data_IF_794947319540
#
_entry.id   IF_794947319540
#
_cell.length_a   1.000
_cell.length_b   1.000
_cell.length_c   1.000
_cell.angle_alpha   90.00
_cell.angle_beta   90.00
_cell.angle_gamma   90.00
#
_symmetry.space_group_name_H-M   'P 1'
#
loop_
_entity.id
_entity.type
_entity.pdbx_description
1 polymer ?
#
# COMPACT_ATOMS: atom_id res chain seq x y z
N UNK A 1 -0.32 21.66 25.23
CA UNK A 1 0.33 20.47 25.70
C UNK A 1 0.50 19.39 24.71
N UNK A 2 0.96 18.57 24.31
CA UNK A 2 0.67 17.20 23.29
C UNK A 2 -0.32 16.02 23.62
N UNK A 3 -1.21 16.19 23.03
CA UNK A 3 -2.98 14.62 24.13
C UNK A 3 -2.15 13.88 23.98
N UNK A 4 -0.66 13.32 23.56
CA UNK A 4 0.17 12.32 23.90
C UNK A 4 1.03 12.11 24.83
N UNK A 5 0.96 13.35 25.85
CA UNK A 5 1.86 13.43 26.93
C UNK A 5 1.47 12.47 27.96
N UNK A 6 2.53 12.02 28.20
CA UNK A 6 1.56 10.69 29.53
C UNK A 6 1.52 9.35 29.33
N UNK A 7 0.92 9.66 27.75
CA UNK A 7 0.18 8.27 27.01
C UNK A 7 1.47 7.42 26.25
N UNK A 8 2.01 8.20 25.26
CA UNK A 8 3.52 7.69 24.68
C UNK A 8 4.78 8.31 25.29
N UNK A 9 5.61 7.42 26.01
CA UNK A 9 6.91 8.01 26.49
C UNK A 9 7.89 7.78 25.31
N UNK A 10 8.62 8.50 25.82
CA UNK A 10 10.26 8.19 24.67
C UNK A 10 10.91 6.99 24.86
N UNK A 11 11.27 6.62 23.82
CA UNK A 11 11.90 5.60 23.52
C UNK A 11 10.81 4.63 22.95
N UNK A 12 9.52 4.78 23.45
CA UNK A 12 8.52 3.58 23.01
C UNK A 12 8.51 3.12 21.55
N UNK A 13 8.74 1.92 20.70
CA UNK A 13 8.65 1.41 19.54
C UNK A 13 7.28 0.91 19.03
N UNK A 14 6.48 2.31 18.54
CA UNK A 14 4.81 1.72 17.79
C UNK A 14 5.23 0.40 17.20
N UNK A 15 4.05 -0.74 17.43
CA UNK A 15 4.66 -2.05 16.91
C UNK A 15 3.19 -2.54 15.84
N UNK A 16 2.17 -1.71 16.29
CA UNK A 16 0.68 -1.96 15.59
C UNK A 16 -0.12 -0.59 16.01
N UNK A 17 -1.14 -0.49 15.11
CA UNK A 17 -2.24 0.57 15.39
C UNK A 17 -3.79 -0.07 15.16
N UNK A 18 -4.45 0.02 15.84
CA UNK A 18 -5.81 -0.70 15.71
C UNK A 18 -5.75 -2.27 15.29
N UNK A 19 -4.64 -2.75 15.83
CA UNK A 19 -4.68 -4.21 15.68
C UNK A 19 -3.56 -4.33 14.71
N UNK A 20 -3.57 -3.54 13.85
CA UNK A 20 -2.74 -3.48 12.27
C UNK A 20 -1.20 -3.45 12.86
N UNK A 21 -0.83 -4.56 12.01
CA UNK A 21 0.97 -4.58 12.37
C UNK A 21 1.67 -3.37 11.79
N UNK A 22 2.66 -2.73 12.04
CA UNK A 22 3.55 -1.58 11.63
C UNK A 22 4.64 -2.29 11.16
N UNK A 23 5.11 -2.23 9.92
CA UNK A 23 6.37 -3.01 9.31
C UNK A 23 7.58 -1.39 9.05
N UNK A 24 6.80 -0.35 8.50
CA UNK A 24 7.57 1.01 7.70
C UNK A 24 7.14 2.11 8.43
N UNK A 25 7.63 3.30 8.38
CA UNK A 25 7.18 4.73 9.21
C UNK A 25 5.78 4.98 8.29
N UNK A 26 5.76 5.06 6.75
CA UNK A 26 4.53 5.23 6.37
C UNK A 26 3.58 4.68 6.39
N UNK A 27 3.38 2.88 7.37
CA UNK A 27 2.18 2.50 7.84
C UNK A 27 1.45 3.17 8.95
N UNK A 28 2.58 4.45 9.29
CA UNK A 28 1.60 5.28 10.65
C UNK A 28 0.63 6.03 9.57
N UNK A 29 0.93 6.79 8.92
CA UNK A 29 0.27 7.62 8.40
C UNK A 29 -1.04 6.75 7.53
N UNK A 30 -0.42 5.92 6.94
CA UNK A 30 -1.31 4.86 6.39
C UNK A 30 -2.88 4.27 7.29
N UNK A 31 -2.47 4.02 8.08
CA UNK A 31 -3.68 3.53 9.34
C UNK A 31 -4.00 4.39 9.76
N UNK A 32 -3.25 5.37 10.44
CA UNK A 32 -4.08 6.58 11.02
C UNK A 32 -5.36 7.42 10.28
N UNK A 33 -4.62 7.38 8.30
CA UNK A 33 -5.57 8.10 7.76
C UNK A 33 -6.98 6.95 7.37
N UNK A 34 -6.74 5.94 7.78
CA UNK A 34 -7.52 4.45 6.83
C UNK A 34 -9.28 5.04 7.77
N UNK A 35 -8.48 5.14 9.29
CA UNK A 35 -9.76 5.37 10.03
C UNK A 35 -9.83 6.66 10.86
N UNK A 36 -10.44 7.26 10.44
CA UNK A 36 -10.69 9.21 10.78
C UNK A 36 -11.50 9.19 11.97
N UNK A 37 -11.20 8.13 13.02
CA UNK A 37 -12.06 8.45 14.37
C UNK A 37 -11.41 9.23 15.23
N UNK A 38 -10.19 9.50 15.25
CA UNK A 38 -9.78 11.20 16.32
C UNK A 38 -9.32 10.05 17.93
N UNK A 39 -9.18 8.66 17.23
CA UNK A 39 -8.59 8.13 18.97
C UNK A 39 -8.14 6.82 17.80
N UNK A 40 -7.59 6.03 18.59
CA UNK A 40 -6.93 4.75 18.13
C UNK A 40 -6.13 3.82 19.21
N UNK A 41 -6.03 2.62 18.97
CA UNK A 41 -5.20 1.66 20.47
C UNK A 41 -4.13 1.71 19.55
N UNK A 42 -2.88 1.80 20.29
CA UNK A 42 -1.69 1.86 20.15
C UNK A 42 -0.93 0.10 20.82
N UNK A 43 -0.57 -0.01 19.93
CA UNK A 43 0.73 -1.68 20.52
C UNK A 43 2.23 -0.87 20.88
N UNK A 44 2.83 -0.84 21.60
CA UNK A 44 3.63 0.04 21.73
C UNK A 44 4.86 -1.39 22.58
N UNK A 45 5.96 -1.51 22.13
CA UNK A 45 7.30 -2.11 22.68
C UNK A 45 7.75 -1.31 23.52
N UNK A 46 7.66 -0.95 24.98
CA UNK A 46 8.35 -0.26 25.85
C UNK A 46 9.45 -0.95 26.75
N UNK A 47 10.57 -0.81 26.66
CA UNK A 47 11.58 -1.62 27.61
C UNK A 47 11.58 -2.97 27.40
N UNK A 48 11.43 -3.51 26.11
CA UNK A 48 11.20 -4.55 25.83
C UNK A 48 9.85 -5.33 25.82
N UNK A 49 8.77 -4.94 26.65
CA UNK A 49 7.71 -5.66 27.23
C UNK A 49 6.41 -5.16 25.85
N UNK A 50 5.56 -5.75 25.91
CA UNK A 50 4.46 -5.27 25.46
C UNK A 50 3.67 -4.15 25.49
N UNK A 51 2.93 -2.69 25.84
CA UNK A 51 1.95 -2.33 25.97
C UNK A 51 1.13 -2.09 25.10
N UNK A 52 0.00 -2.32 25.50
CA UNK A 52 -1.38 -1.77 24.70
C UNK A 52 -1.91 -0.33 25.48
N UNK A 53 -2.39 0.33 24.61
CA UNK A 53 -2.65 1.91 24.81
C UNK A 53 -4.05 1.65 23.80
N UNK A 54 -5.20 1.86 24.69
CA UNK A 54 -6.67 2.22 24.52
C UNK A 54 -7.21 3.68 24.09
N UNK A 55 -7.86 3.65 23.12
CA UNK A 55 -8.43 5.08 22.85
C UNK A 55 -7.35 6.35 22.92
N UNK A 56 -6.24 6.50 22.28
CA UNK A 56 -5.28 7.41 22.16
C UNK A 56 -5.58 8.22 20.89
N UNK A 57 -5.67 9.45 22.12
CA UNK A 57 -6.15 10.61 20.98
C UNK A 57 -5.46 11.09 20.01
N UNK A 58 -5.45 10.85 18.34
CA UNK A 58 -4.71 10.88 16.92
C UNK A 58 -5.75 11.99 15.87
N UNK A 59 -5.72 13.00 16.17
CA UNK A 59 -6.03 14.07 15.20
C UNK A 59 -5.12 14.72 14.90
N UNK A 60 -5.20 15.22 13.61
CA UNK A 60 -4.32 15.89 13.11
C UNK A 60 -4.31 17.26 13.74
N UNK A 61 -3.44 17.95 14.14
CA UNK A 61 -3.35 19.06 14.23
C UNK A 61 -2.37 19.97 13.48
N UNK A 62 -2.10 21.52 13.76
CA UNK A 62 -1.03 21.93 13.57
C UNK A 62 0.32 22.60 14.10
N UNK A 63 1.19 22.50 13.94
CA UNK A 63 2.23 21.94 14.98
C UNK A 63 3.01 22.99 14.19
N UNK A 64 4.41 23.61 15.21
CA UNK A 64 5.26 24.37 14.45
C UNK A 64 7.10 23.41 14.69
N UNK A 65 7.32 24.07 13.60
CA UNK A 65 8.69 22.82 13.80
C UNK A 65 9.69 23.80 14.39
N UNK A 66 11.01 23.50 14.62
CA UNK A 66 12.05 24.14 15.60
C UNK A 66 12.89 25.68 14.24
N UNK A 67 12.19 25.42 13.18
CA UNK A 67 12.48 26.37 12.15
C UNK A 67 11.27 27.75 12.08
N UNK A 68 10.29 27.15 12.97
CA UNK A 68 9.00 28.17 12.36
C UNK A 68 8.20 27.79 11.69
N UNK A 69 8.45 27.17 10.97
CA UNK A 69 7.27 26.27 9.90
C UNK A 69 6.09 25.53 10.24
N UNK A 70 4.91 26.41 9.82
CA UNK A 70 3.81 25.40 10.33
C UNK A 70 3.32 24.02 9.37
N UNK A 71 3.37 23.39 10.59
CA UNK A 71 2.84 21.51 9.63
C UNK A 71 1.59 21.20 10.13
N UNK A 72 1.08 19.89 9.54
CA UNK A 72 -0.25 18.94 10.10
C UNK A 72 0.56 17.86 10.53
N UNK A 73 0.09 16.94 11.69
CA UNK A 73 0.30 16.44 11.82
C UNK A 73 -0.12 15.81 13.20
N UNK A 74 0.00 14.49 13.83
CA UNK A 74 -0.52 13.77 14.54
C UNK A 74 0.25 13.77 15.80
N UNK A 75 1.40 14.61 15.81
CA UNK A 75 1.88 15.30 17.25
C UNK A 75 3.42 14.20 17.53
N UNK A 76 3.41 12.97 16.46
CA UNK A 76 4.40 12.19 16.49
C UNK A 76 5.98 12.43 16.11
N UNK A 77 6.81 12.46 16.76
CA UNK A 77 8.13 12.71 16.82
C UNK A 77 8.84 10.93 16.49
N UNK A 78 9.70 10.70 15.72
CA UNK A 78 10.43 9.58 15.01
C UNK A 78 12.05 9.65 15.08
N UNK A 79 12.57 9.13 16.10
CA UNK A 79 14.23 9.17 15.91
C UNK A 79 14.76 8.41 15.13
N UNK A 80 15.73 8.83 14.57
CA UNK A 80 16.35 8.32 12.97
C UNK A 80 17.51 7.77 13.70
N UNK A 81 17.49 5.93 13.51
CA UNK A 81 18.62 5.59 13.90
C UNK A 81 19.70 5.03 12.90
N UNK A 82 20.81 5.04 13.19
CA UNK A 82 21.96 5.04 11.82
C UNK A 82 21.43 2.86 12.12
N UNK A 83 21.11 2.65 10.83
CA UNK A 83 20.80 1.26 10.13
C UNK A 83 22.32 0.18 9.88
N UNK A 84 22.17 -0.75 10.56
CA UNK A 84 23.49 -1.81 10.35
C UNK A 84 22.89 -2.31 8.98
N UNK A 85 23.74 -3.48 8.22
CA UNK A 85 23.64 -4.38 7.26
C UNK A 85 22.44 -4.72 7.30
N UNK A 86 22.47 -5.57 8.90
CA UNK A 86 21.21 -6.62 9.08
C UNK A 86 20.00 -6.11 9.02
N UNK A 87 19.78 -4.43 9.58
CA UNK A 87 19.19 -4.08 9.81
C UNK A 87 18.45 -3.18 8.50
N UNK A 88 19.28 -2.91 7.62
CA UNK A 88 18.81 -2.61 6.03
C UNK A 88 18.07 -3.86 5.49
N UNK A 89 18.63 -5.05 5.50
CA UNK A 89 18.01 -6.54 4.65
C UNK A 89 16.40 -6.80 5.48
N UNK A 90 16.54 -6.28 7.14
CA UNK A 90 15.33 -6.85 7.50
C UNK A 90 14.09 -6.04 6.89
N UNK A 91 14.48 -4.43 7.12
CA UNK A 91 13.78 -3.48 6.39
C UNK A 91 13.45 -3.40 4.77
N UNK A 92 14.09 -4.35 4.21
CA UNK A 92 13.88 -4.71 2.67
C UNK A 92 12.51 -5.62 2.70
N UNK A 93 12.70 -6.55 3.54
CA UNK A 93 11.74 -7.61 3.52
C UNK A 93 10.52 -6.68 4.23
N UNK A 94 10.62 -6.03 5.27
CA UNK A 94 9.28 -5.35 5.81
C UNK A 94 8.58 -5.02 4.60
N UNK A 95 9.53 -4.15 3.98
CA UNK A 95 8.81 -2.95 2.52
C UNK A 95 8.39 -4.04 1.99
N UNK A 96 8.90 -5.03 1.22
CA UNK A 96 7.87 -6.24 0.36
C UNK A 96 7.07 -6.71 0.89
N UNK A 97 6.44 -6.87 2.10
CA UNK A 97 5.54 -7.23 2.96
C UNK A 97 4.18 -5.80 2.86
N UNK A 98 4.99 -4.80 3.59
CA UNK A 98 3.90 -3.67 3.50
C UNK A 98 3.35 -3.11 1.92
N UNK A 99 4.24 -3.47 0.83
CA UNK A 99 3.37 -3.61 -0.34
C UNK A 99 2.86 -4.49 -0.71
N UNK A 100 2.66 -5.93 -0.53
CA UNK A 100 1.68 -6.61 -0.17
C UNK A 100 0.52 -6.45 0.20
N UNK A 101 1.08 -5.82 1.10
CA UNK A 101 -0.41 -5.70 2.33
C UNK A 101 -0.91 -4.14 1.91
N UNK A 102 -0.15 -3.16 1.33
CA UNK A 102 -0.76 -2.01 0.37
C UNK A 102 -1.52 -2.34 -0.69
N UNK A 103 -1.07 -3.04 -1.17
CA UNK A 103 -2.14 -3.83 -2.82
C UNK A 103 -3.47 -4.52 -2.07
N UNK A 104 -3.52 -5.12 -1.29
CA UNK A 104 -4.93 -5.87 -0.44
C UNK A 104 -5.70 -4.30 0.11
N UNK A 105 -4.83 -3.68 0.52
CA UNK A 105 -5.80 -2.23 1.49
C UNK A 105 -6.46 -1.60 0.47
N UNK A 106 -5.41 -1.59 -0.63
CA UNK A 106 -5.96 -0.93 -1.64
C UNK A 106 -7.27 -1.19 -2.43
N UNK A 107 -7.56 -2.73 -3.09
CA UNK A 107 -8.16 -3.49 -3.60
C UNK A 107 -9.73 -3.26 -2.48
N UNK A 108 -9.39 -3.42 -1.28
CA UNK A 108 -10.90 -3.43 -0.06
C UNK A 108 -11.26 -2.00 -0.07
N UNK A 109 -10.55 -0.88 -0.43
CA UNK A 109 -11.01 0.65 -0.47
C UNK A 109 -11.72 0.84 -1.87
N UNK A 110 -11.25 0.17 -2.74
CA UNK A 110 -12.53 -0.30 -4.27
C UNK A 110 -13.20 -0.76 -3.97
N UNK A 111 -13.51 -2.00 -3.13
CA UNK A 111 -14.23 -2.75 -3.23
C UNK A 111 -15.15 -2.42 -1.95
N UNK A 112 -14.80 -1.49 -1.06
CA UNK A 112 -15.91 -0.53 -0.32
C UNK A 112 -16.60 0.18 -0.70
N UNK A 113 -15.65 0.88 -2.09
CA UNK A 113 -16.23 2.36 -2.74
C UNK A 113 -15.37 3.69 -1.47
N UNK A 114 -14.81 3.23 -1.04
CA UNK A 114 -13.79 4.43 -0.26
C UNK A 114 -13.10 4.69 -1.31
N UNK A 115 -12.37 4.35 -1.88
CA UNK A 115 -11.96 4.39 -3.44
C UNK A 115 -12.48 4.70 -4.82
N UNK A 116 -12.67 5.51 -5.38
CA UNK A 116 -13.36 5.70 -7.09
C UNK A 116 -12.58 5.19 -7.48
N UNK A 117 -12.95 5.01 -9.23
CA UNK A 117 -12.14 4.74 -10.56
C UNK A 117 -11.14 5.99 -11.02
N UNK A 118 -11.85 7.06 -10.04
CA UNK A 118 -11.04 8.53 -10.61
C UNK A 118 -9.68 8.43 -9.46
N UNK A 119 -9.78 7.30 -8.67
CA UNK A 119 -8.09 7.52 -7.53
C UNK A 119 -7.02 6.17 -8.23
N UNK A 120 -7.36 5.59 -9.59
CA UNK A 120 -6.63 4.62 -9.99
C UNK A 120 -6.22 5.96 -11.11
N UNK A 121 -4.54 5.50 -11.02
CA UNK A 121 -3.69 5.71 -12.01
C UNK A 121 -3.31 5.22 -13.20
N UNK A 122 -3.43 5.26 -14.48
CA UNK A 122 -3.15 4.69 -15.62
C UNK A 122 -1.42 4.92 -15.70
N UNK A 123 -1.18 4.27 -16.89
CA UNK A 123 -0.18 4.96 -17.67
C UNK A 123 0.95 5.67 -17.25
N UNK A 124 0.09 6.42 -17.46
CA UNK A 124 -0.15 8.43 -17.53
C UNK A 124 0.48 8.81 -16.74
N UNK A 125 -0.33 8.45 -15.81
CA UNK A 125 -0.12 8.75 -14.26
C UNK A 125 0.53 8.50 -13.57
N UNK A 126 1.52 7.09 -13.56
CA UNK A 126 2.85 6.40 -13.01
C UNK A 126 3.76 7.69 -13.46
N UNK A 127 3.88 7.85 -15.47
CA UNK A 127 4.81 8.49 -15.62
C UNK A 127 4.76 9.75 -14.87
N UNK A 128 4.06 10.84 -14.53
CA UNK A 128 3.87 11.81 -13.99
C UNK A 128 4.52 11.58 -12.66
N UNK A 129 4.05 10.53 -11.68
CA UNK A 129 4.48 10.46 -10.21
C UNK A 129 5.96 10.24 -10.54
N UNK A 130 6.72 9.53 -11.28
CA UNK A 130 8.06 8.96 -11.95
C UNK A 130 8.94 10.63 -12.05
N UNK A 131 8.14 11.50 -13.03
CA UNK A 131 8.95 12.33 -13.22
C UNK A 131 9.04 13.52 -12.15
N UNK A 132 7.68 13.72 -11.14
CA UNK A 132 7.60 14.57 -10.10
C UNK A 132 9.10 14.05 -8.64
N UNK A 133 9.04 12.96 -8.56
CA UNK A 133 9.63 12.08 -7.79
C UNK A 133 11.52 12.25 -8.33
N UNK A 134 11.42 12.19 -9.26
CA UNK A 134 12.56 13.03 -10.19
C UNK A 134 13.05 14.35 -9.69
N UNK A 135 12.05 15.24 -10.10
CA UNK A 135 12.39 16.43 -10.14
C UNK A 135 12.68 17.07 -8.56
N UNK A 136 11.95 16.19 -7.90
CA UNK A 136 11.58 17.17 -6.58
C UNK A 136 12.96 16.15 -5.29
N UNK A 137 13.61 15.48 -5.73
CA UNK A 137 14.56 14.93 -5.27
C UNK A 137 16.16 16.07 -5.51
N UNK A 138 16.49 16.14 -3.99
CA UNK A 138 17.48 16.72 -3.48
C UNK A 138 19.12 16.83 -4.33
N UNK A 139 18.75 15.84 -4.81
CA UNK A 139 20.06 15.49 -5.20
C UNK A 139 19.85 14.07 -6.41
N UNK A 140 20.73 13.93 -8.02
CA UNK A 140 20.73 12.60 -8.85
C UNK A 140 20.88 11.43 -7.91
N UNK A 141 21.33 11.23 -6.78
CA UNK A 141 21.74 9.85 -6.43
C UNK A 141 20.29 9.92 -5.68
N UNK A 142 19.54 11.10 -4.48
CA UNK A 142 18.13 10.19 -4.31
C UNK A 142 17.28 10.63 -5.35
N UNK A 143 17.26 11.09 -6.27
CA UNK A 143 16.43 10.76 -7.63
C UNK A 143 16.94 9.31 -8.14
N UNK A 144 17.57 8.73 -8.17
CA UNK A 144 17.79 7.41 -8.69
C UNK A 144 17.30 6.35 -7.46
N UNK A 145 17.39 6.87 -6.06
CA UNK A 145 17.29 5.64 -5.16
C UNK A 145 15.93 5.59 -4.97
N UNK A 146 14.71 6.92 -4.80
CA UNK A 146 13.37 6.95 -5.19
C UNK A 146 13.01 6.51 -5.93
N UNK A 147 13.04 6.59 -7.46
CA UNK A 147 12.81 5.75 -8.77
C UNK A 147 13.24 4.62 -8.78
N UNK A 148 14.13 3.82 -8.36
CA UNK A 148 14.37 2.64 -7.49
C UNK A 148 13.32 1.88 -6.65
N UNK A 149 13.32 2.67 -5.83
CA UNK A 149 12.14 2.68 -4.94
C UNK A 149 10.90 2.46 -5.33
N UNK A 150 10.51 3.37 -5.90
CA UNK A 150 8.91 3.26 -7.12
C UNK A 150 8.66 2.21 -7.68
N UNK A 151 9.75 1.93 -8.53
CA UNK A 151 10.40 0.69 -9.22
C UNK A 151 9.77 -0.79 -9.12
N UNK A 152 10.28 -0.71 -7.45
CA UNK A 152 10.30 -2.02 -6.77
C UNK A 152 8.63 -1.79 -6.24
N UNK A 153 8.16 -1.06 -5.76
CA UNK A 153 6.74 -1.16 -5.27
C UNK A 153 5.84 -1.42 -6.80
N UNK A 154 6.04 -0.48 -7.56
CA UNK A 154 5.19 -1.47 -8.72
C UNK A 154 5.32 -2.82 -9.07
N UNK A 155 7.11 -3.08 -9.79
CA UNK A 155 7.04 -4.35 -9.25
C UNK A 155 6.65 -5.38 -8.36
N UNK A 156 6.19 -5.28 -7.51
CA UNK A 156 5.90 -6.11 -6.86
C UNK A 156 4.21 -5.84 -6.43
N UNK A 157 3.23 -4.55 -6.72
CA UNK A 157 1.90 -4.76 -6.76
C UNK A 157 1.66 -5.36 -8.12
N UNK A 158 2.62 -5.50 -9.42
CA UNK A 158 2.48 -5.60 -10.75
C UNK A 158 2.40 -7.26 -10.21
N UNK A 159 3.21 -8.07 -9.66
CA UNK A 159 3.44 -9.67 -8.83
C UNK A 159 2.11 -9.92 -8.12
N UNK A 160 1.55 -9.30 -7.55
CA UNK A 160 0.42 -9.24 -6.42
C UNK A 160 -0.69 -9.63 -7.33
N UNK A 161 -0.75 -8.19 -7.97
CA UNK A 161 -1.91 -8.39 -8.94
C UNK A 161 -2.38 -9.67 -9.98
N UNK A 162 -0.99 -10.08 -10.77
CA UNK A 162 -0.98 -11.06 -11.49
C UNK A 162 -1.37 -12.45 -10.88
N UNK A 163 -1.30 -12.52 -9.18
CA UNK A 163 -1.54 -14.14 -8.45
C UNK A 163 -3.29 -13.41 -8.65
N UNK A 164 -3.87 -12.83 -8.30
CA UNK A 164 -5.26 -12.65 -8.52
C UNK A 164 -5.98 -13.61 -9.67
N UNK A 165 -6.97 -14.79 -8.90
CA UNK A 165 -7.85 -15.08 -9.21
C UNK A 165 -8.45 -14.76 -10.71
N UNK A 166 -8.33 -13.35 -11.45
CA UNK A 166 -9.03 -12.75 -12.74
C UNK A 166 -8.72 -13.62 -13.73
N UNK A 167 -9.32 -13.43 -14.66
CA UNK A 167 -9.51 -13.53 -16.14
C UNK A 167 -8.51 -13.01 -17.18
N UNK A 168 -7.56 -13.67 -17.58
CA UNK A 168 -6.36 -12.96 -18.10
C UNK A 168 -4.99 -12.57 -17.67
N UNK A 169 -5.66 -12.64 -16.40
CA UNK A 169 -4.05 -13.13 -15.52
C UNK A 169 -3.32 -14.30 -15.12
N UNK A 170 -2.23 -14.39 -14.73
CA UNK A 170 -2.07 -15.59 -14.23
C UNK A 170 -2.45 -16.46 -13.21
N UNK A 171 -2.86 -15.92 -12.15
CA UNK A 171 -3.56 -15.99 -11.06
C UNK A 171 -4.75 -16.82 -11.78
N UNK A 172 -5.42 -16.29 -12.74
CA UNK A 172 -6.57 -17.33 -13.46
C UNK A 172 -6.33 -18.30 -13.94
N UNK A 173 -5.70 -18.38 -14.53
CA UNK A 173 -5.04 -19.67 -14.95
C UNK A 173 -4.74 -20.51 -13.81
N UNK A 174 -3.95 -20.45 -12.82
CA UNK A 174 -3.70 -21.38 -11.71
C UNK A 174 -5.76 -21.93 -11.01
N UNK A 175 -6.33 -20.62 -10.51
CA UNK A 175 -7.94 -20.77 -10.60
C UNK A 175 -7.90 -22.11 -11.25
N UNK A 176 -8.10 -21.67 -12.68
CA UNK A 176 -8.45 -22.62 -13.28
C UNK A 176 -8.32 -24.09 -13.88
N UNK A 177 -6.29 -24.38 -12.94
CA UNK A 177 -6.20 -25.48 -12.85
C UNK A 177 -6.81 -25.87 -11.85
N UNK A 178 -6.92 -25.58 -10.55
CA UNK A 178 -7.03 -25.82 -9.01
C UNK A 178 -8.65 -26.44 -9.73
N UNK A 179 -9.10 -25.33 -10.46
CA UNK A 179 -10.98 -25.67 -9.94
C UNK A 179 -11.26 -26.90 -10.91
N UNK A 180 -10.32 -27.11 -11.88
CA UNK A 180 -10.17 -28.47 -13.31
C UNK A 180 -9.43 -29.80 -12.09
N UNK A 181 -8.94 -29.53 -11.19
CA UNK A 181 -8.38 -30.73 -10.16
C UNK A 181 -9.45 -31.00 -9.73
N UNK A 182 -9.90 -30.03 -8.79
CA UNK A 182 -11.03 -30.62 -8.06
C UNK A 182 -12.55 -31.23 -8.55
N UNK A 183 -12.85 -30.83 -9.69
CA UNK A 183 -13.73 -31.24 -11.02
C UNK A 183 -13.61 -32.61 -11.25
N UNK A 184 -12.15 -32.77 -11.46
CA UNK A 184 -12.20 -34.24 -11.85
C UNK A 184 -12.02 -35.07 -10.51
N UNK A 185 -11.66 -34.77 -9.28
CA UNK A 185 -11.96 -35.60 -8.36
C UNK A 185 -13.25 -35.66 -7.87
N UNK A 186 -14.05 -34.97 -7.92
CA UNK A 186 -15.69 -34.83 -7.45
C UNK A 186 -16.32 -35.59 -8.62
N UNK A 187 -16.17 -34.69 -9.79
CA UNK A 187 -17.03 -34.75 -10.77
C UNK A 187 -16.78 -36.23 -11.90
N UNK A 188 -15.48 -35.78 -12.05
CA UNK A 188 -14.65 -36.93 -12.82
C UNK A 188 -14.76 -36.28 -14.38
N UNK A 189 -15.17 -35.02 -14.27
CA UNK A 189 -15.15 -34.05 -15.75
C UNK A 189 -14.20 -33.16 -15.45
N UNK A 190 -13.69 -32.61 -17.22
CA UNK A 190 -12.93 -31.58 -17.07
C UNK A 190 -13.50 -29.96 -17.41
N UNK A 191 -13.65 -29.03 -17.25
CA UNK A 191 -14.34 -27.99 -18.17
C UNK A 191 -13.98 -28.19 -19.33
N UNK A 192 -14.31 -27.60 -20.15
CA UNK A 192 -13.68 -27.48 -21.59
C UNK A 192 -12.74 -26.34 -21.43
N UNK A 193 -11.47 -26.51 -22.80
CA UNK A 193 -10.89 -26.03 -22.58
C UNK A 193 -11.30 -24.68 -23.42
N UNK A 194 -12.40 -24.61 -24.32
CA UNK A 194 -12.77 -23.36 -25.13
C UNK A 194 -13.39 -22.55 -24.16
N UNK A 195 -13.90 -23.11 -22.66
CA UNK A 195 -14.55 -22.22 -21.59
C UNK A 195 -13.66 -21.36 -21.42
N UNK A 196 -12.53 -21.94 -20.76
CA UNK A 196 -11.13 -21.52 -20.35
C UNK A 196 -10.61 -20.18 -20.90
N UNK A 197 -10.78 -20.39 -22.12
CA UNK A 197 -10.02 -19.75 -23.71
C UNK A 197 -11.30 -18.35 -23.50
N UNK A 198 -12.33 -18.73 -24.14
CA UNK A 198 -13.37 -17.30 -23.90
C UNK A 198 -13.33 -16.65 -22.65
N UNK A 199 -13.52 -16.74 -21.47
CA UNK A 199 -13.38 -16.37 -20.05
C UNK A 199 -11.74 -15.68 -20.24
N UNK A 200 -10.65 -16.39 -20.46
CA UNK A 200 -9.73 -15.53 -20.53
C UNK A 200 -9.63 -13.80 -21.62
N UNK A 201 -10.37 -14.45 -23.01
CA UNK A 201 -10.49 -13.52 -23.85
C UNK A 201 -11.23 -12.20 -23.36
N UNK A 202 -12.39 -12.88 -23.05
CA UNK A 202 -13.52 -11.93 -22.08
C UNK A 202 -12.91 -11.03 -20.89
N UNK A 203 -12.23 -11.20 -20.26
CA UNK A 203 -11.04 -10.64 -19.24
C UNK A 203 -9.90 -9.90 -19.40
N UNK A 204 -9.35 -10.08 -20.46
CA UNK A 204 -8.44 -9.44 -21.19
C UNK A 204 -8.99 -8.36 -22.03
N UNK A 205 -10.03 -8.55 -23.22
CA UNK A 205 -11.15 -7.35 -23.56
C UNK A 205 -11.23 -6.58 -22.35
N UNK A 206 -11.89 -6.48 -21.17
CA UNK A 206 -12.59 -6.28 -20.32
C UNK A 206 -11.42 -4.98 -19.94
N UNK A 207 -10.29 -5.88 -19.44
CA UNK A 207 -8.82 -5.31 -19.04
C UNK A 207 -8.20 -3.77 -19.88
N UNK A 208 -8.62 -4.47 -20.99
CA UNK A 208 -8.06 -2.99 -22.37
C UNK A 208 -8.55 -1.98 -22.28
N UNK A 209 -10.36 -2.73 -21.94
CA UNK A 209 -11.27 -1.46 -21.98
C UNK A 209 -10.78 -0.18 -20.85
N UNK A 210 -10.67 -1.54 -19.73
CA UNK A 210 -10.84 -0.72 -18.63
C UNK A 210 -9.31 0.03 -18.85
N UNK A 211 -7.88 -0.24 -19.38
CA UNK A 211 -6.98 0.83 -19.47
C UNK A 211 -6.92 1.77 -20.22
N UNK A 212 -7.96 1.44 -21.57
CA UNK A 212 -8.11 2.62 -22.19
C UNK A 212 -8.64 4.21 -21.54
N UNK A 213 -10.10 3.15 -20.78
CA UNK A 213 -10.86 4.41 -20.04
C UNK A 213 -9.82 4.99 -18.98
N UNK A 214 -8.88 4.31 -18.40
CA UNK A 214 -8.26 5.27 -16.67
C UNK A 214 -7.26 5.61 -17.55
N UNK A 215 -6.28 5.48 -18.79
CA UNK A 215 -5.66 6.72 -19.85
C UNK A 215 -6.16 7.71 -20.18
N UNK A 216 -6.95 7.28 -20.67
CA UNK A 216 -8.28 8.91 -21.45
C UNK A 216 -8.71 9.59 -19.89
N UNK A 217 -8.68 8.87 -19.00
CA UNK A 217 -8.81 9.94 -17.56
C UNK A 217 -7.38 10.46 -17.65
N UNK A 218 -6.60 10.27 -17.42
CA UNK A 218 -5.03 10.36 -17.16
C UNK A 218 -4.92 11.80 -17.82
N UNK A 219 -5.11 11.25 -19.51
CA UNK A 219 -4.52 12.60 -20.15
C UNK A 219 -5.67 13.58 -20.08
N UNK A 220 -6.89 13.35 -19.52
CA UNK A 220 -7.81 14.70 -19.68
C UNK A 220 -7.66 15.31 -18.16
N UNK A 221 -6.83 15.07 -17.22
CA UNK A 221 -6.74 15.57 -15.87
C UNK A 221 -5.45 16.59 -16.39
N UNK A 222 -4.54 16.32 -17.69
CA UNK A 222 -3.37 17.17 -17.74
C UNK A 222 -3.55 18.45 -18.16
N UNK A 223 -4.83 18.70 -18.99
CA UNK A 223 -5.82 20.00 -19.59
C UNK A 223 -6.62 20.40 -18.49
N UNK A 224 -6.69 20.15 -17.48
CA UNK A 224 -7.59 20.75 -16.51
C UNK A 224 -6.49 21.47 -15.73
#
# INVERSE_FOLDING_TARGET
GCPLEGTLLAGDKVTAIDGERIYVYSDVSLLLNLKQSGSHDLTVLRNGEKVELTNVPMELREYTDKNGNAYTGYGLTFSVKEASIGDRISYSFANAIDFVRMVRLSLQMLVTGQAGVKDISGPVGIVSVITDVGQSSSSASAAVRNIAYLAAMIAVNLAVMNLLPLPALDGGKIFFLVINALCMLVIRKRIPQKFESYVHIAGFALLMLLMLAVTFQDVWKIFQ
#
